data_IF_411929786029
#
_entry.id   IF_411929786029
#
_cell.length_a   1.000
_cell.length_b   1.000
_cell.length_c   1.000
_cell.angle_alpha   90.00
_cell.angle_beta   90.00
_cell.angle_gamma   90.00
#
_symmetry.space_group_name_H-M   'P 1'
#
loop_
_entity.id
_entity.type
_entity.pdbx_description
1 polymer ?
#
# COMPACT_ATOMS: atom_id res chain seq x y z
N UNK A 1 27.07 -24.57 10.19
CA UNK A 1 27.64 -23.06 9.88
C UNK A 1 26.51 -22.44 10.40
N UNK A 2 26.53 -21.09 10.83
CA UNK A 2 25.54 -20.40 10.86
C UNK A 2 25.08 -19.70 9.62
N UNK A 3 23.89 -19.82 9.34
CA UNK A 3 23.01 -19.23 8.39
C UNK A 3 23.32 -17.74 7.96
N UNK A 4 23.88 -17.53 7.11
CA UNK A 4 23.59 -15.80 6.82
C UNK A 4 22.28 -15.67 6.39
N UNK A 5 22.27 -13.92 7.42
CA UNK A 5 20.99 -13.89 6.88
C UNK A 5 20.85 -12.78 5.95
N UNK A 6 20.51 -13.45 4.60
CA UNK A 6 20.39 -12.37 3.42
C UNK A 6 19.17 -11.70 3.29
N UNK A 7 17.86 -11.78 3.86
CA UNK A 7 16.68 -11.20 4.15
C UNK A 7 16.90 -9.60 4.54
N UNK A 8 17.34 -9.54 5.91
CA UNK A 8 17.84 -8.47 6.89
C UNK A 8 18.12 -8.10 7.32
N UNK A 9 18.74 -7.33 8.24
CA UNK A 9 19.91 -6.74 9.42
C UNK A 9 19.25 -7.01 10.79
N UNK A 10 18.47 -7.90 10.82
CA UNK A 10 17.56 -8.45 12.13
C UNK A 10 18.67 -9.13 12.99
N UNK A 11 18.51 -9.18 14.16
CA UNK A 11 18.67 -10.17 15.02
C UNK A 11 18.02 -11.59 14.89
N UNK A 12 18.46 -12.70 15.43
CA UNK A 12 17.69 -13.15 15.54
C UNK A 12 15.69 -12.83 16.76
N UNK A 13 16.21 -12.39 17.70
CA UNK A 13 15.62 -11.98 19.04
C UNK A 13 14.08 -11.18 17.87
N UNK A 14 14.74 -9.99 17.31
CA UNK A 14 14.37 -9.37 16.14
C UNK A 14 13.43 -10.23 15.83
N UNK A 15 13.74 -10.81 14.67
CA UNK A 15 13.25 -11.74 13.91
C UNK A 15 11.77 -12.46 13.91
N UNK A 16 11.93 -13.17 15.59
CA UNK A 16 10.94 -13.99 16.34
C UNK A 16 9.74 -13.07 16.38
N UNK A 17 10.05 -11.64 16.81
CA UNK A 17 9.26 -10.53 17.57
C UNK A 17 8.33 -10.56 15.91
N UNK A 18 9.24 -10.07 15.03
CA UNK A 18 8.41 -9.89 13.78
C UNK A 18 7.25 -11.03 13.40
N UNK A 19 7.70 -12.35 13.59
CA UNK A 19 6.74 -13.33 12.82
C UNK A 19 5.50 -13.18 13.76
N UNK A 20 5.01 -13.08 14.76
CA UNK A 20 3.73 -12.54 15.37
C UNK A 20 2.71 -12.20 14.47
N UNK A 21 1.94 -12.92 14.63
CA UNK A 21 0.79 -12.54 12.94
C UNK A 21 -0.18 -11.19 13.54
N UNK A 22 -0.04 -10.73 14.21
CA UNK A 22 -0.76 -9.34 14.59
C UNK A 22 0.26 -8.35 15.47
N UNK A 23 0.01 -7.04 15.39
CA UNK A 23 0.22 -5.70 16.17
C UNK A 23 -0.61 -4.78 15.95
N UNK A 24 -0.34 -3.55 17.31
CA UNK A 24 -1.09 -2.37 17.28
C UNK A 24 -0.17 -1.29 16.48
N UNK A 25 -0.71 -0.81 15.31
CA UNK A 25 -0.02 0.99 15.62
C UNK A 25 -1.40 1.67 14.94
N UNK A 26 -1.61 2.60 15.65
CA UNK A 26 -2.46 3.98 15.86
C UNK A 26 -1.87 4.61 14.86
N UNK A 27 -2.74 4.50 13.72
CA UNK A 27 -2.54 6.27 12.56
C UNK A 27 -2.52 7.69 14.00
N UNK A 28 -1.13 8.09 13.55
CA UNK A 28 -1.09 9.26 14.09
C UNK A 28 -2.62 9.73 13.93
N UNK A 29 -2.88 10.57 14.81
CA UNK A 29 -4.02 11.64 14.66
C UNK A 29 -4.10 12.77 14.08
N UNK A 30 -3.84 12.78 13.24
CA UNK A 30 -3.32 13.98 12.17
C UNK A 30 -4.47 15.14 12.36
N UNK A 31 -6.02 14.41 12.33
CA UNK A 31 -6.77 15.54 12.56
C UNK A 31 -7.31 16.33 13.55
N UNK A 32 -6.43 16.30 14.43
CA UNK A 32 -6.83 17.83 15.75
C UNK A 32 -6.21 19.07 15.47
N UNK A 33 -5.54 19.14 14.42
CA UNK A 33 -4.85 20.56 14.16
C UNK A 33 -5.03 21.09 12.76
N UNK A 34 -5.08 20.16 11.87
CA UNK A 34 -5.08 20.78 10.27
C UNK A 34 -5.66 19.92 9.36
N UNK A 35 -6.40 19.90 8.90
CA UNK A 35 -6.90 19.50 7.60
C UNK A 35 -6.75 19.61 6.52
N UNK A 36 -5.45 18.74 6.28
CA UNK A 36 -4.69 19.44 5.39
C UNK A 36 -4.22 17.94 4.21
N UNK A 37 -5.28 18.22 3.00
CA UNK A 37 -4.77 17.56 1.82
C UNK A 37 -4.51 16.00 1.74
N UNK A 38 -4.15 15.32 3.06
CA UNK A 38 -4.13 14.21 2.57
C UNK A 38 -5.24 13.01 2.43
N UNK A 39 -4.39 11.66 1.56
CA UNK A 39 -5.06 11.14 1.26
C UNK A 39 -6.05 10.01 2.09
N UNK A 40 -7.56 10.09 1.61
CA UNK A 40 -8.55 9.38 2.88
C UNK A 40 -8.51 7.97 3.25
N UNK A 41 -7.73 7.12 2.54
CA UNK A 41 -7.06 5.89 2.95
C UNK A 41 -5.18 5.93 2.74
N UNK A 42 -5.17 6.20 3.80
CA UNK A 42 -3.44 6.03 4.18
C UNK A 42 -2.85 5.26 5.44
N UNK A 43 -2.11 4.41 5.01
CA UNK A 43 -1.20 3.96 6.08
C UNK A 43 -0.35 4.69 6.75
N UNK A 44 -0.21 3.95 8.25
CA UNK A 44 1.29 4.73 8.95
C UNK A 44 2.78 4.79 8.63
N UNK A 45 3.15 5.75 8.30
CA UNK A 45 4.82 5.48 7.88
C UNK A 45 5.23 4.64 8.90
N UNK A 46 5.20 4.62 10.16
CA UNK A 46 6.01 3.19 10.69
C UNK A 46 5.40 1.90 10.89
N UNK A 47 3.97 1.74 10.30
CA UNK A 47 3.65 0.28 10.05
C UNK A 47 4.66 -0.30 8.93
N UNK A 48 4.68 0.44 7.81
CA UNK A 48 5.61 0.62 6.58
C UNK A 48 6.93 -0.10 7.39
N UNK A 49 7.73 0.62 7.88
CA UNK A 49 8.73 1.17 8.63
C UNK A 49 9.25 -0.67 9.09
N UNK A 50 8.23 -0.94 9.79
CA UNK A 50 8.18 -2.41 10.37
C UNK A 50 8.71 -3.41 9.23
N UNK A 51 7.99 -3.63 8.61
CA UNK A 51 7.75 -4.00 6.79
C UNK A 51 9.05 -4.04 6.47
N UNK A 52 9.53 -2.94 6.13
CA UNK A 52 11.09 -2.45 5.19
C UNK A 52 12.16 -3.05 6.15
N UNK A 53 11.97 -2.97 7.54
CA UNK A 53 13.34 -3.66 8.45
C UNK A 53 13.13 -5.06 8.07
N UNK A 54 12.29 -5.52 8.27
CA UNK A 54 11.89 -7.33 7.95
C UNK A 54 11.98 -7.82 6.86
N UNK A 55 11.82 -7.34 5.36
CA UNK A 55 12.10 -7.13 4.21
C UNK A 55 12.89 -6.90 3.35
N UNK A 56 13.82 -6.15 3.71
CA UNK A 56 14.52 -5.67 2.91
C UNK A 56 16.14 -4.81 4.15
N UNK A 57 17.07 -4.78 3.19
CA UNK A 57 18.33 -4.64 3.75
C UNK A 57 18.36 -2.75 3.66
N UNK A 58 19.15 -2.34 4.43
CA UNK A 58 19.78 -0.50 3.87
C UNK A 58 19.78 -0.96 2.50
N UNK A 59 19.50 0.22 1.78
CA UNK A 59 19.62 0.43 0.53
C UNK A 59 19.20 0.02 -0.64
N UNK A 60 18.37 -0.70 0.19
CA UNK A 60 17.67 -1.67 -1.06
C UNK A 60 16.44 -1.12 -1.34
N UNK A 61 16.02 -1.37 -2.90
CA UNK A 61 14.53 -0.70 -3.73
C UNK A 61 13.63 -1.50 -3.33
N UNK A 62 12.51 -0.48 -3.09
CA UNK A 62 11.41 -0.63 -2.18
C UNK A 62 10.15 0.18 -3.15
N UNK A 63 8.92 -0.93 -3.84
CA UNK A 63 7.99 -0.42 -5.35
C UNK A 63 7.07 -0.23 -3.82
N UNK A 64 6.02 1.11 -4.32
CA UNK A 64 4.64 1.21 -4.17
C UNK A 64 3.83 1.58 -5.59
N UNK A 65 3.47 0.64 -5.90
CA UNK A 65 2.16 0.51 -7.27
C UNK A 65 1.32 1.91 -6.93
N UNK A 66 0.91 1.98 -6.17
CA UNK A 66 -0.38 2.61 -5.84
C UNK A 66 -0.20 3.50 -4.34
N UNK A 67 0.81 4.60 -4.30
CA UNK A 67 1.80 5.54 -4.07
C UNK A 67 0.80 5.96 -2.65
N UNK A 68 -0.39 6.74 -3.44
CA UNK A 68 -1.27 8.05 -2.77
C UNK A 68 -0.17 9.33 -2.60
N UNK A 69 -0.76 9.55 -1.26
CA UNK A 69 0.30 10.41 -0.58
C UNK A 69 1.76 10.59 -0.23
N UNK A 70 2.31 9.37 -0.37
CA UNK A 70 3.48 8.66 -0.28
C UNK A 70 4.30 8.44 1.01
N UNK A 71 3.64 7.67 1.76
CA UNK A 71 3.78 6.74 3.31
C UNK A 71 4.72 6.28 3.15
N UNK A 72 5.20 5.30 1.88
CA UNK A 72 5.93 4.10 1.95
C UNK A 72 7.04 4.85 1.47
N UNK A 73 7.53 6.03 0.50
CA UNK A 73 8.45 6.69 0.17
C UNK A 73 8.87 7.18 1.67
N UNK A 74 8.02 7.89 2.39
CA UNK A 74 8.56 8.73 3.49
C UNK A 74 9.19 7.34 4.86
N UNK A 75 8.78 6.41 4.30
CA UNK A 75 9.07 5.41 5.30
C UNK A 75 10.50 4.62 4.70
N UNK A 76 10.63 4.62 3.43
CA UNK A 76 11.80 4.27 2.97
C UNK A 76 12.95 5.17 3.65
N UNK A 77 12.59 6.36 2.78
CA UNK A 77 13.93 7.32 3.53
C UNK A 77 14.22 7.80 5.28
N UNK A 78 13.38 7.24 6.23
CA UNK A 78 13.01 7.13 7.66
C UNK A 78 14.32 5.87 7.67
N UNK A 79 13.70 4.67 6.84
CA UNK A 79 14.77 3.68 7.34
C UNK A 79 16.43 3.09 6.72
N UNK A 80 16.23 4.44 5.62
CA UNK A 80 17.68 4.22 4.65
C UNK A 80 17.46 3.08 3.50
N UNK A 81 16.40 3.04 3.26
CA UNK A 81 16.07 2.48 1.55
C UNK A 81 15.81 3.38 1.01
N UNK A 82 16.07 2.72 -0.18
CA UNK A 82 15.56 3.73 -1.75
C UNK A 82 14.24 3.29 -2.50
N UNK A 83 12.99 4.22 -2.67
CA UNK A 83 12.00 3.64 -3.26
C UNK A 83 11.60 4.73 -4.22
N UNK A 84 10.44 3.85 -4.77
CA UNK A 84 10.11 4.38 -6.45
C UNK A 84 8.70 3.81 -5.78
N UNK A 85 7.33 5.27 -5.84
CA UNK A 85 6.19 4.98 -6.21
C UNK A 85 5.46 5.40 -7.63
N UNK A 86 4.46 4.72 -8.07
CA UNK A 86 3.44 5.32 -9.12
C UNK A 86 2.54 5.47 -8.19
N UNK A 87 1.79 7.05 -8.93
CA UNK A 87 0.76 7.50 -8.58
C UNK A 87 -0.54 8.23 -9.92
N UNK A 88 -1.38 7.57 -9.96
CA UNK A 88 -2.48 7.81 -11.19
C UNK A 88 -2.99 9.24 -10.95
N UNK A 89 -3.20 9.72 -9.72
CA UNK A 89 -3.49 11.90 -9.28
C UNK A 89 -2.21 12.37 -9.26
N UNK A 90 -2.37 13.13 -10.40
CA UNK A 90 -1.60 14.02 -10.43
C UNK A 90 -1.68 15.21 -9.02
N UNK A 91 -2.53 15.40 -8.47
CA UNK A 91 -2.61 15.66 -6.59
C UNK A 91 -1.80 15.10 -6.06
N UNK A 92 -2.24 13.74 -5.94
CA UNK A 92 -1.48 12.99 -4.82
C UNK A 92 -0.09 12.68 -4.94
N UNK A 93 -0.10 12.88 -6.58
CA UNK A 93 1.73 12.87 -6.88
C UNK A 93 2.50 14.09 -6.45
N UNK A 94 1.78 15.39 -6.41
CA UNK A 94 2.57 16.48 -5.85
C UNK A 94 2.57 16.21 -4.93
N UNK A 95 1.23 15.97 -3.39
CA UNK A 95 1.64 15.93 -2.33
C UNK A 95 3.24 14.56 -1.78
N UNK A 96 2.59 13.37 -2.62
CA UNK A 96 3.88 12.30 -2.05
C UNK A 96 5.61 13.74 -2.14
N UNK A 97 5.64 14.27 -3.31
CA UNK A 97 6.77 15.12 -3.84
C UNK A 97 7.38 16.07 -2.88
N UNK A 98 5.87 16.90 -2.54
CA UNK A 98 6.26 17.72 -1.47
C UNK A 98 6.27 17.49 -0.05
N UNK A 99 6.24 16.43 0.36
CA UNK A 99 6.40 15.49 1.81
C UNK A 99 8.05 14.91 1.83
N UNK A 100 8.99 14.78 0.43
CA UNK A 100 10.12 13.97 0.11
C UNK A 100 11.10 14.98 0.55
N UNK A 101 10.25 16.29 -0.34
CA UNK A 101 11.48 17.50 -0.07
C UNK A 101 12.19 18.26 1.25
N UNK A 102 10.83 17.76 2.12
CA UNK A 102 11.25 18.00 3.61
C UNK A 102 12.45 17.13 4.58
N UNK A 103 12.57 16.22 3.81
CA UNK A 103 13.66 15.05 4.45
C UNK A 103 15.24 14.98 3.97
N UNK A 104 15.96 15.28 4.52
CA UNK A 104 17.86 14.96 4.11
C UNK A 104 17.71 14.00 3.05
N UNK A 105 17.92 14.21 1.84
CA UNK A 105 18.21 13.25 0.74
C UNK A 105 19.59 13.25 0.86
N UNK A 106 20.64 12.58 1.64
CA UNK A 106 21.67 12.46 1.80
C UNK A 106 21.77 10.92 1.01
N UNK A 107 21.98 10.76 -1.02
CA UNK A 107 22.47 9.52 -1.02
C UNK A 107 21.40 8.39 -1.23
N UNK A 108 20.51 9.02 -1.06
CA UNK A 108 19.00 7.69 -1.16
C UNK A 108 18.69 7.94 -2.58
N UNK A 109 17.88 7.58 -3.75
CA UNK A 109 17.00 7.31 -4.25
C UNK A 109 15.52 7.41 -4.15
N UNK A 110 14.70 8.27 -4.39
CA UNK A 110 13.34 8.59 -3.73
C UNK A 110 12.62 9.08 -5.28
N UNK A 111 11.83 8.07 -6.11
CA UNK A 111 11.24 8.72 -6.81
C UNK A 111 9.55 8.54 -7.25
N UNK A 112 8.69 9.52 -7.44
CA UNK A 112 7.44 9.87 -7.69
C UNK A 112 6.98 9.65 -9.28
N UNK A 113 6.41 8.40 -9.84
CA UNK A 113 6.22 8.63 -11.11
C UNK A 113 4.89 8.87 -11.48
N UNK A 114 4.24 9.83 -12.09
CA UNK A 114 2.74 10.24 -12.41
C UNK A 114 2.24 9.12 -13.24
N UNK A 115 1.48 7.80 -13.36
CA UNK A 115 1.35 7.21 -13.78
C UNK A 115 0.34 5.99 -13.69
N UNK A 116 -0.37 5.22 -14.25
CA UNK A 116 -0.99 4.24 -14.26
C UNK A 116 -0.37 2.77 -14.00
N UNK A 117 -0.47 2.04 -12.56
CA UNK A 117 0.24 1.05 -12.33
C UNK A 117 -0.03 -0.28 -13.28
N UNK A 118 -1.04 -0.15 -14.11
CA UNK A 118 -1.16 -1.17 -15.00
C UNK A 118 0.10 -1.30 -16.08
N UNK A 119 0.80 0.15 -16.21
CA UNK A 119 1.64 0.11 -17.20
C UNK A 119 3.28 -0.63 -16.21
N UNK A 120 3.09 -0.86 -15.27
CA UNK A 120 4.61 -1.08 -14.32
C UNK A 120 5.41 -1.99 -15.23
N UNK A 121 5.22 -2.65 -16.05
CA UNK A 121 5.77 -4.23 -17.00
C UNK A 121 6.08 -3.26 -18.58
N UNK A 122 5.82 -2.23 -18.51
CA UNK A 122 6.20 -1.30 -19.86
C UNK A 122 7.90 -0.94 -19.66
N UNK A 123 8.63 -1.36 -20.43
CA UNK A 123 9.79 -0.90 -20.33
C UNK A 123 9.80 1.08 -20.71
N UNK A 124 9.30 1.28 -21.60
CA UNK A 124 9.17 2.40 -21.56
C UNK A 124 8.61 3.10 -20.98
N UNK A 125 7.86 3.21 -19.62
CA UNK A 125 7.73 3.44 -18.20
C UNK A 125 9.28 4.38 -17.62
N UNK A 126 9.99 3.09 -17.74
CA UNK A 126 10.97 3.13 -16.64
C UNK A 126 12.45 3.91 -17.80
N UNK A 127 12.15 3.89 -18.91
CA UNK A 127 13.28 4.27 -20.47
C UNK A 127 14.10 6.00 -19.83
N UNK A 128 13.32 6.56 -19.16
CA UNK A 128 13.87 8.05 -19.16
C UNK A 128 14.37 7.89 -17.43
N UNK A 129 14.29 6.71 -16.55
CA UNK A 129 14.56 6.35 -15.24
C UNK A 129 16.10 5.88 -14.99
N UNK A 130 16.05 4.85 -16.22
CA UNK A 130 16.96 3.91 -16.29
C UNK A 130 18.28 3.87 -15.92
N UNK A 131 18.81 4.98 -16.07
CA UNK A 131 20.26 5.40 -15.95
C UNK A 131 20.38 6.05 -15.12
N UNK A 132 19.89 6.81 -14.02
CA UNK A 132 20.17 7.15 -12.95
C UNK A 132 19.54 6.08 -11.79
N UNK A 133 18.73 4.95 -12.13
CA UNK A 133 18.30 3.77 -11.36
C UNK A 133 19.41 2.83 -11.26
N UNK A 134 20.24 2.25 -12.01
CA UNK A 134 21.22 1.87 -12.47
C UNK A 134 22.21 2.26 -11.49
N UNK A 135 22.54 3.53 -11.80
CA UNK A 135 23.64 3.99 -11.09
C UNK A 135 23.48 4.20 -10.05
N UNK A 136 21.91 4.45 -9.28
CA UNK A 136 21.41 3.94 -7.77
C UNK A 136 21.57 2.80 -7.23
N UNK A 137 22.26 1.76 -8.29
CA UNK A 137 21.84 0.61 -7.75
C UNK A 137 20.91 -0.53 -8.18
N UNK A 138 19.77 -0.04 -9.25
CA UNK A 138 18.46 -1.11 -9.32
C UNK A 138 19.05 -1.66 -10.19
N UNK A 139 18.91 -2.96 -10.23
CA UNK A 139 19.44 -4.17 -10.53
C UNK A 139 18.16 -3.73 -12.26
N UNK A 140 17.96 -4.37 -13.61
CA UNK A 140 17.06 -4.52 -14.26
C UNK A 140 17.73 -5.84 -15.03
N UNK A 141 16.38 -6.32 -15.81
CA UNK A 141 16.04 -7.98 -16.25
C UNK A 141 15.20 -7.53 -17.44
N UNK A 142 15.55 -7.47 -18.88
CA UNK A 142 14.56 -7.04 -20.17
C UNK A 142 13.89 -6.20 -20.01
N UNK A 143 14.71 -4.83 -19.29
CA UNK A 143 14.33 -3.20 -19.89
C UNK A 143 13.19 -3.42 -18.24
N UNK A 144 12.64 -4.23 -17.65
CA UNK A 144 12.05 -3.76 -16.04
C UNK A 144 13.25 -3.64 -14.87
N UNK A 145 12.52 -3.09 -14.36
CA UNK A 145 13.45 -2.67 -13.20
C UNK A 145 13.12 -4.03 -11.94
N UNK A 146 14.55 -4.66 -11.37
CA UNK A 146 13.83 -5.79 -10.07
C UNK A 146 14.39 -5.04 -8.63
N UNK A 147 12.79 -4.84 -8.16
CA UNK A 147 12.79 -4.18 -6.77
C UNK A 147 13.41 -5.48 -5.85
N UNK A 148 13.62 -5.09 -4.71
CA UNK A 148 13.73 -5.95 -3.53
C UNK A 148 12.74 -6.23 -2.74
N UNK A 149 12.07 -5.51 -2.76
CA UNK A 149 10.48 -5.71 -2.08
C UNK A 149 9.30 -4.58 -2.50
N UNK A 150 7.85 -4.76 -2.31
CA UNK A 150 7.18 -4.07 -3.01
C UNK A 150 5.97 -4.36 -1.68
N UNK A 151 5.56 -2.56 -1.22
CA UNK A 151 4.48 -2.80 0.02
C UNK A 151 3.19 -1.79 -0.70
N UNK A 152 2.43 -2.21 -0.67
CA UNK A 152 1.16 -1.20 -1.24
C UNK A 152 -0.29 -1.69 -0.43
N UNK A 153 -1.00 -0.74 -0.90
CA UNK A 153 -2.50 -0.90 -0.17
C UNK A 153 -3.43 0.02 -1.54
N UNK A 154 -3.88 -0.87 -2.31
CA UNK A 154 -4.63 -0.57 -3.67
C UNK A 154 -5.86 -0.22 -3.18
N UNK A 155 -6.97 0.09 -3.94
CA UNK A 155 -8.27 0.84 -3.99
C UNK A 155 -8.69 0.01 -3.47
N UNK A 156 -10.02 0.63 -2.27
CA UNK A 156 -10.83 -0.57 -1.86
C UNK A 156 -11.94 -0.31 -2.38
N UNK A 157 -12.23 -1.11 -3.58
CA UNK A 157 -13.04 -0.98 -4.40
C UNK A 157 -13.65 0.46 -4.47
N UNK A 158 -15.31 0.49 -4.19
CA UNK A 158 -16.27 1.81 -4.30
C UNK A 158 -16.33 1.98 -2.79
N UNK A 159 -15.52 1.78 -2.02
CA UNK A 159 -15.59 1.82 -0.42
C UNK A 159 -16.14 3.56 -0.74
N UNK A 160 -14.71 4.66 -0.99
CA UNK A 160 -14.94 6.64 -0.79
C UNK A 160 -16.88 6.52 -1.44
N UNK A 161 -16.65 6.19 -2.48
CA UNK A 161 -18.14 6.38 -3.36
C UNK A 161 -19.35 6.39 -2.59
N UNK A 162 -19.20 5.31 -1.61
CA UNK A 162 -20.40 4.93 -1.03
C UNK A 162 -20.79 5.58 0.51
N UNK A 163 -21.49 6.22 0.90
CA UNK A 163 -22.31 7.04 1.76
C UNK A 163 -22.33 5.53 3.00
N UNK A 164 -22.30 5.38 4.20
CA UNK A 164 -22.31 4.54 4.97
C UNK A 164 -23.28 4.88 5.90
N UNK A 165 -24.09 5.81 5.35
CA UNK A 165 -25.76 6.69 6.29
C UNK A 165 -25.38 6.86 7.99
N UNK A 166 -24.79 7.58 8.16
CA UNK A 166 -24.23 8.52 9.73
C UNK A 166 -24.60 9.35 9.12
N UNK A 167 -24.92 10.21 10.96
CA UNK A 167 -25.44 11.81 10.97
C UNK A 167 -24.03 12.18 10.73
N UNK A 168 -22.85 11.91 11.01
CA UNK A 168 -21.50 12.59 10.96
C UNK A 168 -20.45 11.23 9.92
N UNK A 169 -20.67 10.92 9.71
CA UNK A 169 -19.79 9.85 8.33
C UNK A 169 -18.67 11.06 7.96
N UNK A 170 -17.18 10.60 8.40
CA UNK A 170 -16.35 11.19 7.08
C UNK A 170 -16.43 11.68 6.43
N UNK A 171 -17.03 10.81 5.40
CA UNK A 171 -17.42 11.12 4.05
C UNK A 171 -18.09 12.78 4.08
N UNK A 172 -19.04 12.80 4.52
CA UNK A 172 -19.38 13.94 4.96
C UNK A 172 -18.77 14.97 5.72
N UNK A 173 -18.06 14.92 6.34
CA UNK A 173 -16.99 15.67 6.98
C UNK A 173 -16.01 16.14 5.72
N UNK A 174 -15.36 15.32 4.78
CA UNK A 174 -14.82 15.83 3.79
C UNK A 174 -15.46 16.39 2.77
N UNK A 175 -16.63 16.13 2.46
CA UNK A 175 -17.44 16.80 1.40
C UNK A 175 -17.47 18.01 2.20
N UNK A 176 -18.37 18.29 3.38
CA UNK A 176 -17.99 20.06 3.91
C UNK A 176 -16.93 20.77 3.59
N UNK A 177 -15.25 19.96 3.94
CA UNK A 177 -14.49 20.30 3.29
C UNK A 177 -14.05 21.01 2.13
N UNK A 178 -14.33 20.13 1.54
CA UNK A 178 -14.19 20.71 -0.11
C UNK A 178 -13.02 19.59 -0.56
N UNK A 179 -12.84 18.50 0.24
CA UNK A 179 -11.96 17.19 0.24
C UNK A 179 -12.40 15.92 -0.70
N UNK A 180 -11.30 15.42 -1.19
CA UNK A 180 -11.89 14.12 -2.21
C UNK A 180 -12.67 13.07 -1.79
N UNK A 181 -13.81 12.91 -1.97
CA UNK A 181 -14.74 11.47 -1.43
C UNK A 181 -14.77 10.51 -2.23
N UNK A 182 -13.63 10.56 -3.51
CA UNK A 182 -12.99 9.13 -4.54
C UNK A 182 -11.88 9.80 -4.47
N UNK A 183 -10.71 8.65 -5.25
CA UNK A 183 -10.10 8.64 -5.74
C UNK A 183 -9.29 9.35 -6.63
N UNK A 184 -9.77 9.45 -7.90
CA UNK A 184 -10.26 10.11 -9.09
C UNK A 184 -11.24 10.14 -9.88
N UNK A 185 -11.41 11.10 -11.13
CA UNK A 185 -12.54 10.73 -12.04
C UNK A 185 -11.91 9.77 -13.04
N UNK A 186 -10.73 9.58 -13.14
CA UNK A 186 -10.07 9.34 -14.46
C UNK A 186 -10.64 7.82 -14.68
N UNK A 187 -10.44 7.40 -15.74
CA UNK A 187 -10.69 6.56 -16.70
C UNK A 187 -10.33 5.51 -15.88
N UNK A 188 -9.10 5.64 -16.07
CA UNK A 188 -7.82 4.50 -15.57
C UNK A 188 -7.68 3.95 -13.85
N UNK A 189 -9.13 5.06 -12.79
CA UNK A 189 -8.83 4.53 -11.42
C UNK A 189 -9.74 3.21 -11.05
N UNK A 190 -9.27 2.12 -10.82
CA UNK A 190 -9.55 0.90 -10.88
C UNK A 190 -10.67 0.92 -9.58
N UNK A 191 -10.40 2.24 -8.31
CA UNK A 191 -11.87 2.53 -7.39
C UNK A 191 -12.94 2.56 -8.20
N UNK A 192 -13.36 3.12 -9.49
CA UNK A 192 -14.14 3.36 -10.18
C UNK A 192 -15.02 2.46 -11.11
N UNK A 193 -14.53 0.85 -10.63
CA UNK A 193 -15.25 -0.18 -11.00
C UNK A 193 -16.38 -0.59 -9.91
N UNK A 194 -17.77 -0.86 -10.53
CA UNK A 194 -19.03 -0.63 -9.64
C UNK A 194 -18.94 -2.52 -9.72
N UNK A 195 -18.59 -3.16 -10.58
CA UNK A 195 -18.42 -5.12 -9.84
C UNK A 195 -17.60 -5.23 -9.70
N UNK A 196 -18.04 -5.76 -8.76
CA UNK A 196 -17.26 -6.51 -7.92
C UNK A 196 -15.62 -7.40 -8.04
N UNK A 197 -16.29 -8.53 -8.92
CA UNK A 197 -15.74 -9.70 -9.49
C UNK A 197 -14.97 -9.16 -10.39
N UNK A 198 -15.11 -7.85 -11.17
CA UNK A 198 -14.35 -7.15 -12.23
C UNK A 198 -13.58 -6.67 -11.69
N UNK A 199 -13.86 -5.65 -10.36
CA UNK A 199 -12.63 -4.74 -9.56
C UNK A 199 -11.80 -5.92 -9.29
N UNK A 200 -11.92 -7.16 -8.59
CA UNK A 200 -10.65 -8.15 -8.22
C UNK A 200 -9.79 -8.70 -9.00
N UNK A 201 -10.12 -8.89 -10.48
CA UNK A 201 -9.79 -9.09 -11.79
C UNK A 201 -9.03 -7.80 -12.08
N UNK A 202 -9.05 -7.16 -11.99
CA UNK A 202 -8.82 -5.68 -13.00
C UNK A 202 -7.58 -5.29 -11.52
N UNK A 203 -7.38 -5.65 -10.26
CA UNK A 203 -6.56 -5.44 -8.98
C UNK A 203 -5.84 -6.64 -9.42
N UNK A 204 -6.10 -7.73 -9.88
CA UNK A 204 -5.04 -9.07 -9.75
C UNK A 204 -4.26 -8.83 -10.81
N UNK A 205 -4.76 -8.28 -12.38
CA UNK A 205 -4.08 -8.19 -13.53
C UNK A 205 -2.83 -7.11 -13.30
N UNK A 206 -2.89 -5.98 -12.26
CA UNK A 206 -2.08 -5.14 -11.59
C UNK A 206 -1.12 -6.06 -11.26
N UNK A 207 -1.40 -6.85 -10.12
CA UNK A 207 -0.24 -7.84 -9.18
C UNK A 207 0.26 -8.80 -10.52
N UNK A 208 -0.60 -9.25 -11.21
CA UNK A 208 0.27 -9.93 -12.38
C UNK A 208 1.40 -9.11 -13.24
N UNK A 209 1.50 -8.12 -13.24
CA UNK A 209 2.39 -7.50 -13.70
C UNK A 209 3.51 -7.05 -12.88
N UNK A 210 3.22 -6.35 -11.69
CA UNK A 210 3.80 -5.96 -10.58
C UNK A 210 5.27 -7.24 -10.34
N UNK A 211 4.58 -8.47 -10.66
CA UNK A 211 5.04 -9.61 -10.18
C UNK A 211 7.12 -9.73 -11.67
N UNK A 212 6.69 -9.26 -12.83
CA UNK A 212 7.63 -8.79 -13.24
C UNK A 212 8.43 -7.84 -12.93
N UNK A 213 8.35 -7.32 -12.26
CA UNK A 213 9.28 -6.23 -11.64
C UNK A 213 9.94 -6.46 -10.04
N UNK A 214 9.43 -7.64 -9.56
CA UNK A 214 9.92 -7.82 -8.18
C UNK A 214 11.06 -8.95 -8.47
N UNK A 215 12.64 -8.74 -7.69
CA UNK A 215 13.37 -9.29 -7.94
C UNK A 215 13.13 -11.15 -7.38
N UNK A 216 13.42 -12.30 -8.17
CA UNK A 216 13.23 -13.57 -7.89
C UNK A 216 13.33 -13.87 -5.93
N UNK A 217 12.72 -14.53 -5.76
CA UNK A 217 12.51 -14.82 -3.75
C UNK A 217 12.09 -13.79 -3.26
N UNK A 218 12.30 -12.49 -3.53
CA UNK A 218 11.49 -11.32 -2.91
C UNK A 218 9.90 -11.66 -2.22
N UNK A 219 9.24 -10.44 -1.92
CA UNK A 219 8.91 -10.07 -0.95
C UNK A 219 7.95 -9.48 -1.77
N UNK A 220 6.33 -9.04 -1.55
CA UNK A 220 5.17 -8.43 -1.62
C UNK A 220 4.07 -8.31 -0.23
N UNK A 221 3.96 -7.15 -0.09
CA UNK A 221 3.37 -7.08 1.22
C UNK A 221 1.72 -6.39 0.52
N UNK A 222 0.67 -6.94 0.29
CA UNK A 222 -0.74 -6.10 -0.06
C UNK A 222 -1.37 -5.76 1.49
N UNK A 223 -1.77 -4.27 1.39
CA UNK A 223 -2.67 -3.94 2.45
C UNK A 223 -3.97 -3.77 2.14
N UNK A 224 -5.24 -4.76 2.71
CA UNK A 224 -6.44 -4.33 2.08
C UNK A 224 -6.84 -4.79 3.77
N UNK A 225 -8.82 -4.48 3.80
CA UNK A 225 -9.65 -4.75 4.46
C UNK A 225 -10.91 -4.90 3.95
N UNK A 226 -11.98 -6.30 4.71
CA UNK A 226 -13.02 -6.25 4.08
C UNK A 226 -13.94 -5.34 4.32
N UNK A 227 -14.88 -5.25 3.45
CA UNK A 227 -15.85 -4.07 3.15
C UNK A 227 -17.22 -4.37 3.60
N UNK A 228 -18.42 -3.74 4.15
CA UNK A 228 -19.11 -3.84 4.14
C UNK A 228 -20.31 -2.98 2.55
N UNK A 229 -20.91 -3.85 2.47
CA UNK A 229 -21.00 -3.09 0.89
C UNK A 229 -22.52 -2.58 1.23
N UNK A 230 -23.38 -1.65 0.49
CA UNK A 230 -24.59 -0.90 0.76
C UNK A 230 -25.61 -1.76 1.19
N UNK A 231 -26.04 -3.13 0.51
CA UNK A 231 -26.57 -3.98 1.14
C UNK A 231 -26.69 -4.45 2.28
N UNK A 232 -25.42 -4.34 2.74
CA UNK A 232 -25.15 -4.63 4.42
C UNK A 232 -24.44 -5.88 4.13
N UNK A 233 -24.18 -6.75 3.36
CA UNK A 233 -23.49 -7.61 3.13
C UNK A 233 -22.08 -7.30 3.07
N UNK A 234 -21.15 -8.36 3.41
CA UNK A 234 -19.53 -8.27 4.06
C UNK A 234 -19.06 -8.77 2.41
N UNK A 235 -18.02 -8.09 1.73
CA UNK A 235 -16.95 -8.48 0.86
C UNK A 235 -15.87 -8.80 1.34
N UNK A 236 -15.72 -10.16 1.05
CA UNK A 236 -14.36 -10.59 1.76
C UNK A 236 -13.25 -10.10 0.67
N UNK A 237 -13.08 -8.57 0.58
CA UNK A 237 -11.78 -8.12 -0.42
C UNK A 237 -10.34 -8.32 0.19
N UNK A 238 -10.04 -8.60 1.24
CA UNK A 238 -8.91 -8.89 1.47
C UNK A 238 -8.57 -10.30 0.97
N UNK A 239 -9.42 -11.65 1.80
CA UNK A 239 -9.47 -12.56 1.19
C UNK A 239 -9.32 -13.38 -0.28
N UNK A 240 -9.94 -12.28 -0.88
CA UNK A 240 -10.71 -12.69 -2.57
C UNK A 240 -9.16 -11.97 -3.39
N UNK A 241 -8.09 -10.76 -2.99
CA UNK A 241 -7.34 -10.38 -3.62
C UNK A 241 -6.35 -11.26 -2.94
N UNK A 242 -5.96 -11.80 -1.65
CA UNK A 242 -5.14 -12.92 -1.02
C UNK A 242 -5.04 -14.65 -2.34
N UNK A 243 -6.28 -15.26 -2.43
CA UNK A 243 -6.56 -15.75 -3.71
C UNK A 243 -6.44 -15.29 -5.04
N UNK A 244 -6.91 -14.00 -5.17
CA UNK A 244 -6.23 -13.93 -6.93
C UNK A 244 -4.79 -13.40 -6.94
N UNK A 245 -4.52 -13.12 -6.44
CA UNK A 245 -2.97 -13.11 -6.38
C UNK A 245 -1.88 -14.29 -6.02
N UNK A 246 -2.39 -15.10 -5.33
CA UNK A 246 -1.80 -16.61 -5.47
C UNK A 246 -1.85 -17.39 -6.72
N UNK A 247 -2.75 -16.68 -7.47
CA UNK A 247 -2.34 -17.41 -9.12
C UNK A 247 -1.03 -17.33 -9.53
N UNK A 248 -0.41 -15.91 -9.49
CA UNK A 248 1.12 -15.60 -9.61
C UNK A 248 2.05 -15.41 -8.45
N UNK A 249 1.60 -15.47 -7.25
CA UNK A 249 2.97 -15.63 -6.05
C UNK A 249 2.58 -16.74 -5.08
N UNK A 250 3.02 -16.87 -4.54
CA UNK A 250 3.45 -17.98 -2.73
C UNK A 250 2.49 -16.75 -2.33
N UNK A 251 1.43 -17.56 -1.57
CA UNK A 251 0.90 -16.74 -0.43
C UNK A 251 1.91 -17.30 0.79
N UNK A 252 2.59 -16.49 1.71
CA UNK A 252 3.01 -16.76 2.88
C UNK A 252 2.21 -16.34 4.28
N UNK A 253 0.51 -16.39 4.18
CA UNK A 253 0.13 -15.68 5.30
C UNK A 253 0.37 -14.48 5.47
N UNK A 254 -0.32 -14.04 6.57
CA UNK A 254 -0.69 -12.51 6.48
C UNK A 254 -0.66 -11.72 8.09
N UNK A 255 0.03 -10.36 8.63
CA UNK A 255 -0.33 -9.90 9.67
C UNK A 255 -1.37 -9.21 9.55
N UNK A 256 -2.23 -9.19 11.24
CA UNK A 256 -3.19 -8.22 11.17
C UNK A 256 -2.73 -7.05 11.94
N UNK A 257 -2.79 -5.51 10.85
CA UNK A 257 -2.68 -4.41 11.75
C UNK A 257 -3.59 -3.87 12.48
N UNK A 258 -4.09 -3.90 13.80
CA UNK A 258 -4.95 -3.00 14.58
C UNK A 258 -4.64 -1.67 14.95
N UNK A 259 -6.24 -1.02 15.28
CA UNK A 259 -5.94 0.45 15.47
C UNK A 259 -6.88 -0.01 16.74
N UNK A 260 -6.63 0.34 18.22
CA UNK A 260 -7.11 0.89 19.22
C UNK A 260 -7.83 2.01 19.36
N UNK A 261 -7.40 3.40 18.73
CA UNK A 261 -7.57 4.26 19.27
C UNK A 261 -8.94 4.70 18.08
N UNK A 262 -9.01 4.12 17.05
CA UNK A 262 -10.40 4.16 16.34
C UNK A 262 -11.33 4.39 16.65
N UNK A 263 -12.50 5.13 17.05
CA UNK A 263 -13.70 5.31 17.58
C UNK A 263 -14.70 3.91 17.23
N UNK A 264 -15.41 3.56 18.39
CA UNK A 264 -16.53 3.03 18.37
C UNK A 264 -17.60 3.46 17.30
N UNK A 265 -17.96 3.32 16.26
CA UNK A 265 -19.77 3.73 15.42
C UNK A 265 -20.61 2.72 16.27
N UNK A 266 -21.94 3.36 16.33
CA UNK A 266 -23.46 2.54 17.03
C UNK A 266 -23.95 2.22 15.26
N UNK A 267 -23.44 0.79 15.11
CA UNK A 267 -23.95 0.48 13.87
C UNK A 267 -25.21 -0.49 13.77
N UNK A 268 -26.36 -0.17 13.18
CA UNK A 268 -27.43 -1.56 12.90
C UNK A 268 -27.97 -1.79 14.33
N UNK A 269 -27.38 -1.45 15.65
CA UNK A 269 -28.32 -1.16 16.93
C UNK A 269 -29.83 -0.99 16.91
N UNK A 270 -30.75 -1.68 17.02
CA UNK A 270 -30.60 -2.68 18.51
C UNK A 270 -31.06 -4.21 17.27
N UNK A 271 -30.98 -4.08 15.76
CA UNK A 271 -31.67 -4.98 14.86
C UNK A 271 -30.31 -5.48 14.52
N UNK A 272 -29.41 -5.15 14.18
CA UNK A 272 -28.69 -5.61 13.10
C UNK A 272 -27.12 -5.90 13.16
N UNK A 273 -26.15 -6.95 13.44
CA UNK A 273 -25.35 -6.85 13.53
C UNK A 273 -24.09 -6.29 12.24
N UNK A 274 -23.67 -5.23 13.08
CA UNK A 274 -22.17 -4.78 12.13
C UNK A 274 -21.45 -4.13 12.54
N UNK A 275 -20.33 -4.78 12.47
CA UNK A 275 -18.33 -4.94 12.62
C UNK A 275 -18.29 -3.35 12.49
N UNK A 276 -17.35 -3.06 13.74
CA UNK A 276 -16.33 -1.88 13.70
C UNK A 276 -14.89 -2.52 13.19
N UNK A 277 -14.82 -2.37 11.77
CA UNK A 277 -13.32 -2.69 11.65
C UNK A 277 -12.64 -2.14 12.29
N UNK A 278 -11.62 -2.65 13.17
CA UNK A 278 -10.44 -1.95 13.76
C UNK A 278 -9.08 -2.54 13.40
N UNK A 279 -9.22 -3.39 12.48
CA UNK A 279 -8.09 -3.56 11.32
C UNK A 279 -7.84 -3.62 10.15
N UNK A 280 -6.20 -4.04 9.47
CA UNK A 280 -6.27 -4.85 7.92
C UNK A 280 -5.71 -5.85 7.85
N UNK A 281 -5.81 -6.41 6.88
CA UNK A 281 -5.03 -7.24 6.13
C UNK A 281 -3.80 -6.71 5.78
N UNK A 282 -2.67 -7.62 6.13
CA UNK A 282 -1.65 -7.50 5.57
C UNK A 282 -1.20 -8.31 5.09
N UNK A 283 -1.40 -8.73 3.88
CA UNK A 283 -1.19 -10.11 3.24
C UNK A 283 0.52 -10.22 2.62
N UNK A 284 1.15 -11.17 2.95
CA UNK A 284 2.32 -11.51 2.10
C UNK A 284 2.37 -12.85 1.68
N UNK A 285 3.17 -11.95 0.37
CA UNK A 285 3.33 -13.10 -0.88
C UNK A 285 4.68 -13.05 -1.10
N UNK A 286 5.05 -14.23 -1.24
CA UNK A 286 6.74 -14.43 -2.38
C UNK A 286 6.93 -14.55 -3.60
N UNK A 287 7.55 -13.79 -4.78
CA UNK A 287 8.02 -14.45 -5.74
C UNK A 287 8.24 -15.75 -5.98
N UNK A 288 8.40 -16.88 -6.23
CA UNK A 288 9.20 -18.17 -6.72
C UNK A 288 10.94 -17.46 -7.21
N UNK A 289 11.70 -18.00 -6.65
CA UNK A 289 13.07 -18.43 -6.69
C UNK A 289 13.40 -18.70 -8.03
#
# INVERSE_FOLDING_TARGET
MARTNDLNDLTGTEWIKFTRTWFVCDSPRYFKNKPTELHPARFPEEMVAEFLRFFTKRRQFVLDPFLGSGATLVACMEEERQGIGIELSHRYAAVARKRLVRLPLDELYEGVIEGDAMRINDPELWLSLHDELTKAGLAFEDGLPQFDFIITSPPYWNMLRTSRGGVESKHKLRAKQKLDTHYSDAAADLGNITDYDQFIEAIGAVFDRVHACLAPGKYLVVVAQNLRAPDGEVKPLAWDLARRISRTFLFQGEKIWCQNTKPLGIWGYPTVFVPNYHHHYCMIFRKAA
#
